data_IF_612425874781
#
_entry.id   IF_612425874781
#
_cell.length_a   1.000
_cell.length_b   1.000
_cell.length_c   1.000
_cell.angle_alpha   90.00
_cell.angle_beta   90.00
_cell.angle_gamma   90.00
#
_symmetry.space_group_name_H-M   'P 1'
#
loop_
_entity.id
_entity.type
_entity.pdbx_description
1 polymer ?
#
# COMPACT_ATOMS: atom_id res chain seq x y z
N UNK A 1 -31.21 12.65 -47.86
CA UNK A 1 -31.05 13.33 -46.72
C UNK A 1 -30.46 12.30 -45.47
N UNK A 2 -29.51 11.40 -45.39
CA UNK A 2 -28.19 10.76 -44.60
C UNK A 2 -28.46 10.69 -43.23
N UNK A 3 -29.37 10.25 -42.85
CA UNK A 3 -29.57 10.22 -40.72
C UNK A 3 -27.81 9.94 -40.59
N UNK A 4 -27.43 10.75 -40.24
CA UNK A 4 -26.11 9.87 -39.25
C UNK A 4 -26.88 9.35 -37.83
N UNK A 5 -26.17 8.15 -37.47
CA UNK A 5 -26.12 7.39 -36.05
C UNK A 5 -26.02 7.84 -35.27
N UNK A 6 -26.18 8.09 -33.85
CA UNK A 6 -26.67 8.61 -32.92
C UNK A 6 -24.96 8.36 -32.40
N UNK A 7 -24.53 9.38 -31.72
CA UNK A 7 -22.90 9.36 -31.30
C UNK A 7 -22.74 8.48 -30.17
N UNK A 8 -23.54 7.54 -29.78
CA UNK A 8 -23.11 6.68 -28.69
C UNK A 8 -23.02 5.23 -29.07
N UNK A 9 -23.53 5.16 -30.14
CA UNK A 9 -23.02 4.06 -30.79
C UNK A 9 -21.02 3.79 -31.60
N UNK A 10 -20.52 4.64 -31.34
CA UNK A 10 -19.34 5.19 -32.19
C UNK A 10 -17.77 4.64 -30.96
N UNK A 11 -17.47 3.67 -30.60
CA UNK A 11 -16.64 3.33 -30.69
C UNK A 11 -16.13 2.46 -29.13
N UNK A 12 -16.82 1.36 -29.16
CA UNK A 12 -16.05 0.35 -28.19
C UNK A 12 -14.59 -0.15 -29.02
N UNK A 13 -13.63 -0.10 -28.70
CA UNK A 13 -12.16 -0.42 -29.37
C UNK A 13 -12.76 -1.91 -29.45
N UNK A 14 -11.48 -2.63 -30.10
CA UNK A 14 -11.25 -4.26 -29.84
C UNK A 14 -11.20 -4.70 -28.43
N UNK A 15 -10.35 -3.67 -28.00
CA UNK A 15 -9.82 -4.05 -26.66
C UNK A 15 -9.99 -3.94 -25.24
N UNK A 16 -11.61 -3.19 -25.55
CA UNK A 16 -12.83 -2.77 -24.84
C UNK A 16 -14.06 -3.92 -25.30
N UNK A 17 -14.18 -4.08 -26.47
CA UNK A 17 -14.89 -5.30 -26.38
C UNK A 17 -14.24 -6.06 -26.32
N UNK A 18 -13.18 -6.97 -26.13
CA UNK A 18 -12.47 -8.22 -25.64
C UNK A 18 -12.39 -7.99 -23.93
N UNK A 19 -12.36 -6.94 -23.66
CA UNK A 19 -12.35 -6.91 -22.00
C UNK A 19 -13.71 -7.01 -21.49
N UNK A 20 -15.02 -6.29 -22.00
CA UNK A 20 -16.06 -6.76 -21.85
C UNK A 20 -16.33 -8.24 -21.58
N UNK A 21 -15.88 -8.74 -22.95
CA UNK A 21 -16.72 -10.07 -23.16
C UNK A 21 -15.74 -11.08 -22.02
N UNK A 22 -14.54 -10.88 -21.78
CA UNK A 22 -13.68 -11.15 -20.29
C UNK A 22 -14.31 -11.23 -19.46
N UNK A 23 -14.59 -10.22 -18.73
CA UNK A 23 -15.52 -9.86 -17.43
C UNK A 23 -16.59 -10.62 -17.37
N UNK A 24 -17.31 -10.41 -18.54
CA UNK A 24 -18.86 -11.45 -18.76
C UNK A 24 -18.31 -12.87 -18.34
N UNK A 25 -17.34 -13.61 -18.48
CA UNK A 25 -16.58 -14.95 -18.15
C UNK A 25 -16.44 -14.97 -17.07
N UNK A 26 -15.57 -14.04 -16.09
CA UNK A 26 -15.03 -14.00 -15.53
C UNK A 26 -15.31 -14.60 -13.79
N UNK A 27 -15.19 -15.44 -13.47
CA UNK A 27 -15.98 -15.92 -12.27
C UNK A 27 -15.63 -15.61 -11.11
N UNK A 28 -14.68 -14.66 -11.02
CA UNK A 28 -14.45 -13.72 -9.95
C UNK A 28 -15.10 -12.36 -10.21
N UNK A 29 -15.56 -11.94 -11.26
CA UNK A 29 -16.67 -10.69 -11.80
C UNK A 29 -18.14 -11.19 -11.20
N UNK A 30 -18.09 -12.48 -11.47
CA UNK A 30 -19.55 -12.92 -10.92
C UNK A 30 -19.64 -13.26 -9.84
N UNK A 31 -18.60 -13.79 -8.86
CA UNK A 31 -18.52 -13.51 -7.52
C UNK A 31 -18.38 -12.41 -6.77
N UNK A 32 -17.67 -11.12 -7.32
CA UNK A 32 -18.11 -10.17 -6.83
C UNK A 32 -19.50 -9.39 -6.91
N UNK A 33 -19.93 -9.09 -8.42
CA UNK A 33 -21.47 -9.06 -7.95
C UNK A 33 -22.02 -10.01 -7.11
N UNK A 34 -22.31 -10.93 -6.78
CA UNK A 34 -22.71 -12.26 -5.54
C UNK A 34 -22.58 -11.69 -4.38
N UNK A 35 -21.78 -11.41 -3.85
CA UNK A 35 -20.46 -11.18 -3.08
C UNK A 35 -21.07 -9.29 -2.73
N UNK A 36 -21.82 -8.28 -3.54
CA UNK A 36 -21.37 -7.30 -3.74
C UNK A 36 -20.57 -6.78 -3.07
N UNK A 37 -19.24 -7.10 -3.65
CA UNK A 37 -17.99 -6.57 -4.00
C UNK A 37 -17.69 -5.51 -4.63
N UNK A 38 -17.38 -4.17 -5.01
CA UNK A 38 -17.31 -3.38 -6.21
C UNK A 38 -16.00 -3.85 -6.91
N UNK A 39 -15.44 -4.54 -6.94
CA UNK A 39 -14.28 -5.16 -7.72
C UNK A 39 -14.04 -6.50 -7.60
N UNK A 40 -13.83 -7.36 -8.55
CA UNK A 40 -13.31 -8.74 -8.57
C UNK A 40 -11.83 -8.68 -7.57
N UNK A 41 -11.18 -7.66 -7.42
CA UNK A 41 -9.45 -7.48 -6.84
C UNK A 41 -9.71 -7.76 -5.48
N UNK A 42 -11.05 -8.15 -4.81
CA UNK A 42 -11.69 -8.07 -3.49
C UNK A 42 -11.02 -9.78 -3.01
N UNK A 43 -11.45 -10.64 -4.16
CA UNK A 43 -10.91 -12.34 -3.65
C UNK A 43 -9.34 -12.18 -3.68
N UNK A 44 -8.55 -11.28 -4.02
CA UNK A 44 -6.99 -11.20 -4.17
C UNK A 44 -6.73 -11.08 -2.90
N UNK A 45 -7.24 -9.99 -2.12
CA UNK A 45 -7.19 -9.45 -0.65
C UNK A 45 -7.38 -10.80 0.23
N UNK A 46 -8.76 -11.51 0.18
CA UNK A 46 -9.46 -12.24 0.55
C UNK A 46 -8.43 -13.56 0.74
N UNK A 47 -8.06 -14.44 -0.79
CA UNK A 47 -6.74 -15.63 -0.62
C UNK A 47 -5.88 -14.68 0.07
N UNK A 48 -5.29 -13.69 -0.05
CA UNK A 48 -4.05 -13.32 0.58
C UNK A 48 -3.77 -13.53 2.09
N UNK A 49 -4.82 -12.42 2.63
CA UNK A 49 -5.47 -12.36 4.16
C UNK A 49 -5.94 -14.29 4.71
N UNK A 50 -6.57 -14.91 3.69
CA UNK A 50 -6.85 -16.51 4.53
C UNK A 50 -5.71 -17.69 4.29
N UNK A 51 -4.56 -16.86 3.68
CA UNK A 51 -3.21 -17.50 3.66
C UNK A 51 -2.17 -16.94 4.68
N UNK A 52 -1.69 -15.75 4.75
CA UNK A 52 -1.31 -14.93 5.99
C UNK A 52 -2.04 -14.05 7.48
N UNK A 53 -3.26 -14.42 7.59
CA UNK A 53 -3.45 -13.64 8.51
C UNK A 53 -3.23 -12.13 8.91
N UNK A 54 -2.53 -11.32 7.79
CA UNK A 54 -2.71 -9.84 8.11
C UNK A 54 -3.74 -9.03 8.01
N UNK A 55 -4.60 -9.11 8.38
CA UNK A 55 -5.57 -8.31 9.14
C UNK A 55 -6.63 -8.93 10.06
N UNK A 56 -6.44 -8.43 10.99
CA UNK A 56 -7.45 -8.75 12.65
C UNK A 56 -8.09 -7.84 12.84
N UNK A 57 -9.20 -8.01 13.86
CA UNK A 57 -10.45 -6.84 14.47
C UNK A 57 -10.28 -6.09 15.04
N UNK A 58 -8.97 -5.58 15.34
CA UNK A 58 -8.89 -3.94 15.90
C UNK A 58 -7.44 -3.50 15.26
N UNK A 59 -7.27 -4.22 13.83
CA UNK A 59 -6.37 -3.69 13.00
C UNK A 59 -6.45 -1.92 12.53
N UNK A 60 -5.38 -1.13 12.57
CA UNK A 60 -5.24 -0.10 11.85
C UNK A 60 -4.71 -0.10 10.75
N UNK A 61 -5.42 -0.37 9.38
CA UNK A 61 -5.38 -0.75 7.89
C UNK A 61 -5.25 0.54 6.85
N UNK A 62 -4.71 0.30 6.44
CA UNK A 62 -4.19 1.49 4.82
C UNK A 62 -4.15 0.76 3.59
N UNK A 63 -5.45 1.29 2.73
CA UNK A 63 -5.09 0.84 1.23
C UNK A 63 -4.95 1.88 0.04
N UNK A 64 -3.74 1.66 -0.30
CA UNK A 64 -2.98 2.77 -1.09
C UNK A 64 -3.32 2.39 -2.52
N UNK A 65 -4.58 3.21 -3.57
CA UNK A 65 -4.56 3.09 -4.52
C UNK A 65 -6.02 1.99 -4.82
N UNK A 66 -7.30 2.68 -3.19
CA UNK A 66 -8.44 2.09 -3.16
C UNK A 66 -8.98 1.52 -4.42
N UNK A 67 -9.13 2.53 -5.27
CA UNK A 67 -10.40 2.88 -6.19
C UNK A 67 -10.22 1.70 -6.67
N UNK A 68 -11.67 0.87 -7.13
CA UNK A 68 -12.87 1.71 -6.75
C UNK A 68 -13.27 0.93 -5.36
N UNK A 69 -12.52 0.33 -4.52
CA UNK A 69 -12.87 0.12 -3.31
C UNK A 69 -12.97 -1.33 -2.32
N UNK A 70 -12.48 -2.44 -3.27
CA UNK A 70 -12.61 -3.55 -3.32
C UNK A 70 -11.69 -4.31 -2.10
N UNK A 71 -10.66 -3.86 -1.79
CA UNK A 71 -9.59 -4.26 -1.16
C UNK A 71 -10.14 -3.73 0.41
N UNK A 72 -10.52 -2.08 0.42
CA UNK A 72 -11.35 -0.89 1.19
C UNK A 72 -12.18 -1.91 1.76
N UNK A 73 -13.22 -2.91 0.99
CA UNK A 73 -14.32 -3.16 1.65
C UNK A 73 -14.08 -4.79 2.55
N UNK A 74 -13.32 -5.31 2.07
CA UNK A 74 -12.83 -6.48 2.51
C UNK A 74 -12.21 -6.22 3.70
N UNK A 75 -11.03 -5.40 4.04
CA UNK A 75 -10.39 -4.78 5.09
C UNK A 75 -11.40 -4.01 6.23
N UNK A 76 -12.69 -3.13 5.89
CA UNK A 76 -13.71 -2.59 6.32
C UNK A 76 -14.62 -4.05 7.07
N UNK A 77 -14.81 -5.12 6.19
CA UNK A 77 -15.78 -6.17 6.82
C UNK A 77 -14.85 -6.92 7.91
N UNK A 78 -13.55 -6.77 8.15
CA UNK A 78 -12.71 -7.89 9.02
C UNK A 78 -12.13 -6.92 10.40
N UNK A 79 -12.43 -5.74 9.69
CA UNK A 79 -11.81 -4.65 10.93
C UNK A 79 -12.92 -4.47 12.01
N UNK A 80 -13.01 -4.40 13.36
CA UNK A 80 -14.57 -3.96 14.00
C UNK A 80 -14.42 -2.45 14.26
N UNK A 81 -15.40 -1.63 14.78
CA UNK A 81 -15.05 0.30 15.03
C UNK A 81 -14.14 0.33 15.87
N UNK A 82 -13.90 -0.99 16.75
CA UNK A 82 -12.51 -0.30 17.56
C UNK A 82 -10.66 -0.18 16.86
N UNK A 83 -10.88 -1.22 15.37
CA UNK A 83 -9.85 -0.92 14.36
C UNK A 83 -10.18 0.85 13.56
N UNK A 84 -9.74 0.67 12.56
CA UNK A 84 -9.82 1.95 11.91
C UNK A 84 -9.27 1.34 10.10
N UNK A 85 -10.09 1.57 9.23
CA UNK A 85 -9.84 1.00 7.32
C UNK A 85 -9.59 2.85 7.08
N UNK A 86 -8.60 3.12 6.17
CA UNK A 86 -8.36 4.32 5.63
C UNK A 86 -7.71 3.48 4.32
N UNK A 87 -9.22 4.32 3.21
CA UNK A 87 -9.00 3.95 1.95
C UNK A 87 -8.16 4.89 1.06
N UNK A 88 -7.86 5.08 0.02
CA UNK A 88 -6.85 6.36 -0.40
C UNK A 88 -6.53 6.45 -1.79
N UNK A 89 -7.40 7.22 -2.61
CA UNK A 89 -6.71 6.91 -4.00
C UNK A 89 -6.96 8.50 -4.62
N UNK A 90 -6.37 8.68 -5.94
CA UNK A 90 -6.75 9.60 -6.93
C UNK A 90 -7.89 9.84 -7.05
N UNK A 91 -8.83 8.69 -7.66
CA UNK A 91 -10.03 8.87 -8.28
C UNK A 91 -10.84 8.89 -6.93
N UNK A 92 -12.15 9.30 -6.88
CA UNK A 92 -13.26 8.86 -6.13
C UNK A 92 -13.19 7.58 -6.21
N UNK A 93 -13.84 7.39 -4.70
CA UNK A 93 -14.00 5.91 -4.30
C UNK A 93 -15.72 6.62 -3.07
N UNK A 94 -16.94 5.89 -3.35
CA UNK A 94 -18.25 5.70 -2.99
C UNK A 94 -17.57 5.38 -1.76
N UNK A 95 -18.90 5.91 -0.77
CA UNK A 95 -18.73 5.25 0.67
C UNK A 95 -18.82 4.09 0.95
N UNK A 96 -18.12 3.59 1.71
CA UNK A 96 -17.85 2.34 2.50
C UNK A 96 -18.11 2.39 4.01
N UNK A 97 -19.06 1.40 4.30
CA UNK A 97 -19.49 1.09 6.17
C UNK A 97 -18.09 0.75 6.46
N UNK A 98 -18.12 1.57 7.69
CA UNK A 98 -16.72 0.91 8.09
C UNK A 98 -15.35 1.67 8.18
N UNK A 99 -15.22 2.12 7.20
CA UNK A 99 -14.14 3.29 6.34
C UNK A 99 -14.20 4.58 6.23
N UNK A 100 -12.76 4.88 6.29
CA UNK A 100 -13.13 6.57 5.58
C UNK A 100 -12.36 6.84 4.41
N UNK A 101 -12.45 7.59 4.02
CA UNK A 101 -12.18 7.38 1.62
C UNK A 101 -11.32 8.86 1.96
N UNK A 102 -10.37 9.03 1.32
CA UNK A 102 -9.61 10.33 1.37
C UNK A 102 -9.07 10.64 -0.52
N UNK A 103 -9.62 10.84 -0.66
CA UNK A 103 -9.14 11.41 -2.68
C UNK A 103 -7.89 12.65 -2.42
N UNK A 104 -6.73 11.52 -2.69
CA UNK A 104 -5.37 12.37 -2.63
C UNK A 104 -4.38 11.31 -3.39
N UNK A 105 -2.89 12.08 -3.32
CA UNK A 105 -2.09 11.20 -3.55
C UNK A 105 -1.37 11.08 -2.56
N UNK A 106 -1.45 9.95 -1.63
CA UNK A 106 -0.72 9.69 -0.09
C UNK A 106 0.77 10.10 0.00
N UNK A 107 1.26 10.64 -0.76
CA UNK A 107 2.53 10.97 -0.98
C UNK A 107 3.00 12.31 -0.56
N UNK A 108 1.89 13.27 -0.95
CA UNK A 108 1.38 14.51 -0.93
C UNK A 108 1.47 14.89 0.65
N UNK A 109 1.69 16.11 1.26
CA UNK A 109 1.88 16.59 3.09
C UNK A 109 0.21 16.96 3.30
N UNK A 110 -0.27 17.23 2.16
CA UNK A 110 -2.28 17.52 2.64
C UNK A 110 -2.53 16.25 2.96
N UNK A 111 -2.36 15.16 1.82
CA UNK A 111 -2.96 13.73 2.11
C UNK A 111 -2.74 13.22 3.56
N UNK A 112 -1.27 13.18 4.01
CA UNK A 112 -0.27 12.78 4.28
C UNK A 112 -0.88 13.41 5.88
N UNK A 113 -0.88 14.59 6.39
CA UNK A 113 -1.90 15.34 7.48
C UNK A 113 -2.98 14.74 7.59
N UNK A 114 -3.64 14.62 6.68
CA UNK A 114 -5.37 14.10 6.42
C UNK A 114 -5.14 12.71 7.22
N UNK A 115 -4.59 11.69 6.63
CA UNK A 115 -4.12 10.22 7.25
C UNK A 115 -4.05 10.55 8.48
N UNK A 116 -3.15 11.02 8.96
CA UNK A 116 -2.27 11.53 10.46
C UNK A 116 -3.24 11.70 11.24
N UNK A 117 -4.06 12.45 11.09
CA UNK A 117 -5.30 13.56 11.97
C UNK A 117 -6.37 12.21 12.21
N UNK A 118 -6.82 11.07 11.03
CA UNK A 118 -7.52 10.23 10.97
C UNK A 118 -7.20 8.72 12.22
N UNK A 119 -5.62 8.79 11.99
CA UNK A 119 -5.03 7.72 12.66
C UNK A 119 -4.93 8.44 14.03
N UNK A 120 -4.86 9.99 14.72
CA UNK A 120 -4.79 9.90 16.05
C UNK A 120 -4.22 9.38 16.92
N UNK A 121 -3.45 9.47 16.43
CA UNK A 121 -1.71 8.98 17.38
C UNK A 121 -1.74 7.41 16.78
N UNK A 122 -2.92 6.61 16.65
CA UNK A 122 -2.66 4.71 16.45
C UNK A 122 -1.51 4.44 15.37
N UNK A 123 -1.33 3.25 15.86
CA UNK A 123 -0.37 2.90 14.94
C UNK A 123 -1.00 2.18 13.32
N UNK A 124 -0.20 1.77 12.49
CA UNK A 124 -0.66 0.98 11.08
C UNK A 124 -0.20 -0.43 11.54
N UNK A 125 -1.19 -1.12 10.92
CA UNK A 125 -0.96 -2.60 11.43
C UNK A 125 -0.74 -3.21 9.65
N UNK A 126 -1.14 -2.44 9.10
CA UNK A 126 -1.32 -2.62 7.22
C UNK A 126 -1.19 -1.77 6.42
N UNK A 127 -0.52 -1.91 5.72
CA UNK A 127 -0.57 -0.70 4.71
C UNK A 127 -0.15 -1.92 3.39
N UNK A 128 -1.73 -1.52 2.55
CA UNK A 128 -1.78 -2.35 1.51
C UNK A 128 -2.42 -1.53 0.22
N UNK A 129 -1.51 -2.31 -0.78
CA UNK A 129 -2.03 -1.51 -2.19
C UNK A 129 -2.02 -2.44 -3.61
N UNK A 130 -2.93 -2.48 -4.24
CA UNK A 130 -3.70 -2.54 -5.16
C UNK A 130 -3.28 -2.25 -6.86
N UNK A 131 -2.11 -1.26 -6.84
CA UNK A 131 -2.00 -0.08 -7.47
C UNK A 131 -1.96 -0.83 -9.07
N UNK A 132 -1.94 -0.67 -10.21
CA UNK A 132 -1.13 -0.69 -11.08
C UNK A 132 -1.08 0.87 -12.03
N UNK A 133 -0.38 0.46 -13.02
CA UNK A 133 0.21 1.71 -13.90
C UNK A 133 -0.60 1.72 -15.11
N UNK A 134 -1.16 2.98 -15.71
CA UNK A 134 -2.09 2.70 -16.89
C UNK A 134 -0.76 2.23 -18.06
N UNK A 135 -1.48 0.59 -18.66
CA UNK A 135 -0.66 0.24 -18.96
C UNK A 135 -0.46 0.79 -20.87
N UNK A 136 0.75 0.90 -21.00
CA UNK A 136 1.24 1.43 -22.09
C UNK A 136 1.44 0.24 -23.54
N UNK A 137 1.04 -1.27 -22.91
CA UNK A 137 1.43 -2.16 -23.79
C UNK A 137 2.63 -2.37 -24.32
N UNK A 138 4.13 -1.91 -23.26
CA UNK A 138 5.40 -2.24 -23.60
C UNK A 138 5.70 -2.74 -22.27
N UNK A 139 5.64 -4.34 -22.05
CA UNK A 139 5.72 -5.16 -20.91
C UNK A 139 6.95 -4.29 -19.49
N UNK A 140 8.22 -3.72 -20.51
CA UNK A 140 9.19 -3.26 -19.94
C UNK A 140 8.88 -2.28 -19.29
N UNK A 141 8.13 -1.39 -19.26
CA UNK A 141 7.88 0.42 -18.90
C UNK A 141 6.92 -0.02 -18.34
N UNK A 142 5.71 -1.01 -18.76
CA UNK A 142 4.93 -1.37 -17.71
C UNK A 142 5.42 -1.71 -15.81
N UNK A 143 6.14 -2.65 -16.16
CA UNK A 143 6.95 -2.81 -14.83
C UNK A 143 7.56 -2.29 -14.28
N UNK A 144 8.31 -1.80 -14.70
CA UNK A 144 8.97 -0.36 -14.34
C UNK A 144 8.42 0.82 -13.41
N UNK A 145 7.21 0.97 -13.96
CA UNK A 145 6.07 1.91 -13.12
C UNK A 145 5.25 1.02 -12.11
N UNK A 146 4.89 0.03 -12.43
CA UNK A 146 4.57 -1.07 -11.31
C UNK A 146 5.51 -0.78 -10.06
N UNK A 147 6.57 -1.19 -10.08
CA UNK A 147 7.89 -1.12 -9.37
C UNK A 147 8.03 0.20 -8.83
N UNK A 148 7.66 1.33 -9.39
CA UNK A 148 7.49 3.11 -8.55
C UNK A 148 6.36 2.83 -7.49
N UNK A 149 5.82 2.57 -8.20
CA UNK A 149 4.31 2.40 -7.39
C UNK A 149 4.41 1.65 -6.02
N UNK A 150 4.76 0.09 -6.24
CA UNK A 150 5.39 -0.57 -4.69
C UNK A 150 6.24 0.35 -4.42
N UNK A 151 7.37 1.09 -4.65
CA UNK A 151 8.83 2.11 -3.86
C UNK A 151 7.76 3.01 -3.36
N UNK A 152 6.82 3.78 -4.06
CA UNK A 152 6.20 4.79 -3.14
C UNK A 152 5.29 4.21 -1.86
N UNK A 153 4.61 3.26 -2.18
CA UNK A 153 3.89 2.23 -1.31
C UNK A 153 4.40 2.23 0.33
N UNK A 154 6.08 1.08 -0.17
CA UNK A 154 6.53 1.40 0.76
C UNK A 154 7.15 2.54 1.20
N UNK A 155 7.40 3.09 0.66
CA UNK A 155 8.26 4.64 1.12
C UNK A 155 7.25 5.52 2.21
N UNK A 156 6.04 5.36 1.85
CA UNK A 156 4.71 5.56 2.88
C UNK A 156 4.84 4.89 4.23
N UNK A 157 4.57 3.50 3.92
CA UNK A 157 4.23 2.30 5.17
C UNK A 157 5.71 2.39 6.32
N UNK A 158 6.92 2.68 5.25
CA UNK A 158 7.98 2.83 6.48
C UNK A 158 7.82 4.10 7.11
N UNK A 159 6.77 5.34 6.99
CA UNK A 159 6.49 6.23 8.15
C UNK A 159 5.54 6.11 9.13
N UNK A 160 4.51 4.99 8.73
CA UNK A 160 3.09 4.62 9.30
C UNK A 160 3.35 3.43 10.12
N UNK A 161 4.08 2.40 9.65
CA UNK A 161 3.62 0.94 10.19
C UNK A 161 4.19 0.58 11.76
N UNK A 162 3.75 0.10 12.26
CA UNK A 162 4.07 -0.38 13.91
C UNK A 162 5.23 -1.17 13.34
N UNK A 163 5.76 -1.42 14.47
CA UNK A 163 6.93 -2.39 14.76
C UNK A 163 5.70 -3.92 14.88
N UNK A 164 6.43 -5.00 13.94
CA UNK A 164 5.37 -6.20 13.73
C UNK A 164 4.27 -6.12 12.56
N UNK A 165 4.20 -5.00 12.06
CA UNK A 165 3.01 -4.72 11.01
C UNK A 165 3.34 -5.23 9.55
N UNK A 166 2.43 -5.19 8.79
CA UNK A 166 2.38 -6.07 7.34
C UNK A 166 2.41 -4.99 6.40
N UNK A 167 2.78 -5.46 5.10
CA UNK A 167 3.53 -4.65 3.55
C UNK A 167 2.86 -5.81 2.95
N UNK A 168 1.42 -5.40 1.90
CA UNK A 168 1.12 -5.86 0.65
C UNK A 168 1.23 -5.21 -0.56
N UNK A 169 2.24 -5.26 -1.79
CA UNK A 169 2.03 -4.52 -2.73
C UNK A 169 1.60 -5.34 -3.83
N UNK A 170 1.14 -5.17 -5.21
CA UNK A 170 1.03 -5.49 -6.41
C UNK A 170 2.34 -5.14 -7.27
N UNK A 171 2.96 -6.40 -7.91
CA UNK A 171 3.62 -6.05 -8.74
C UNK A 171 3.43 -6.73 -10.30
N UNK A 172 3.80 -6.19 -11.52
CA UNK A 172 4.02 -7.11 -12.44
C UNK A 172 5.09 -7.60 -12.69
N UNK A 173 5.51 -8.70 -12.62
CA UNK A 173 6.70 -9.30 -13.03
C UNK A 173 7.32 -8.82 -14.44
N UNK A 174 8.27 -8.71 -14.20
CA UNK A 174 9.31 -8.16 -15.69
C UNK A 174 11.10 -7.91 -15.35
N UNK A 175 11.63 -8.58 -14.37
CA UNK A 175 12.98 -8.79 -14.38
C UNK A 175 13.65 -8.47 -12.62
N UNK A 176 13.46 -6.91 -12.05
CA UNK A 176 14.12 -6.02 -11.35
C UNK A 176 13.25 -6.44 -9.72
N UNK A 177 11.59 -7.08 -10.50
CA UNK A 177 11.06 -7.69 -8.76
C UNK A 177 12.01 -7.99 -7.76
N UNK A 178 13.15 -8.98 -7.98
CA UNK A 178 13.70 -9.41 -7.05
C UNK A 178 14.86 -8.46 -6.46
N UNK A 179 14.62 -7.18 -6.45
CA UNK A 179 15.75 -6.09 -5.80
C UNK A 179 15.11 -5.40 -4.56
N UNK A 180 14.02 -5.62 -5.24
CA UNK A 180 12.57 -4.99 -4.14
C UNK A 180 12.46 -5.79 -3.11
N UNK A 181 12.09 -7.29 -3.60
CA UNK A 181 12.46 -7.88 -2.52
C UNK A 181 13.11 -8.32 -1.59
N UNK A 182 14.67 -8.24 -2.23
CA UNK A 182 15.70 -8.39 -1.27
C UNK A 182 15.80 -6.94 -0.13
N UNK A 183 15.76 -5.57 -0.64
CA UNK A 183 14.97 -4.70 -0.29
C UNK A 183 13.90 -5.17 1.15
N UNK A 184 12.68 -5.58 0.89
CA UNK A 184 11.83 -6.04 1.55
C UNK A 184 12.58 -6.62 2.87
N UNK A 185 13.57 -7.93 3.10
CA UNK A 185 13.76 -8.64 3.90
C UNK A 185 14.67 -8.27 4.59
N UNK A 186 15.43 -6.87 4.24
CA UNK A 186 15.91 -6.49 5.41
C UNK A 186 14.97 -5.91 6.84
N UNK A 187 14.27 -5.00 5.75
CA UNK A 187 13.04 -4.63 6.59
C UNK A 187 11.90 -5.56 7.23
N UNK A 188 11.82 -6.65 7.10
CA UNK A 188 10.31 -7.41 7.27
C UNK A 188 11.04 -8.41 7.68
N UNK A 189 10.45 -9.57 8.89
CA UNK A 189 10.75 -10.46 9.46
C UNK A 189 10.60 -11.63 8.46
N UNK A 190 9.51 -11.77 7.39
CA UNK A 190 9.20 -12.73 6.19
C UNK A 190 9.00 -11.80 5.00
N UNK A 191 8.98 -12.16 3.95
CA UNK A 191 8.82 -11.97 2.56
C UNK A 191 8.14 -12.98 1.28
N UNK A 192 7.01 -12.82 1.56
CA UNK A 192 6.77 -14.06 0.29
C UNK A 192 6.44 -13.13 -0.90
N UNK A 193 5.82 -14.33 -2.15
CA UNK A 193 5.76 -13.47 -3.44
C UNK A 193 4.56 -14.73 -3.91
N UNK A 194 3.10 -13.79 -3.93
CA UNK A 194 2.17 -14.65 -3.84
C UNK A 194 1.32 -14.07 -5.42
N UNK A 195 0.64 -15.74 -5.74
CA UNK A 195 -0.60 -14.99 -6.87
C UNK A 195 -1.56 -15.68 -6.86
N UNK A 196 -2.56 -15.00 -6.42
CA UNK A 196 -3.58 -15.40 -5.61
C UNK A 196 -4.56 -16.10 -7.16
N UNK A 197 -5.27 -17.23 -7.03
CA UNK A 197 -6.37 -17.47 -7.92
C UNK A 197 -7.08 -16.52 -8.17
N UNK A 198 -7.51 -15.97 -7.30
CA UNK A 198 -8.46 -14.41 -8.26
C UNK A 198 -7.41 -13.67 -9.57
N UNK A 199 -6.03 -13.93 -9.64
CA UNK A 199 -5.58 -12.91 -10.30
C UNK A 199 -5.72 -13.85 -11.85
N UNK A 200 -5.51 -13.26 -13.24
CA UNK A 200 -6.16 -13.90 -14.15
C UNK A 200 -4.47 -14.91 -14.32
N UNK A 201 -4.69 -16.20 -15.02
CA UNK A 201 -3.37 -16.46 -15.64
C UNK A 201 -2.56 -16.03 -16.47
N UNK A 202 -3.04 -15.02 -17.45
CA UNK A 202 -2.88 -14.38 -18.45
C UNK A 202 -1.77 -13.20 -17.79
N UNK A 203 -1.92 -12.11 -16.73
CA UNK A 203 -1.86 -11.41 -16.29
C UNK A 203 -0.25 -11.75 -15.75
N UNK A 204 0.82 -11.24 -16.10
CA UNK A 204 2.32 -11.42 -15.18
C UNK A 204 2.01 -10.41 -13.49
N UNK A 205 0.61 -9.89 -12.65
CA UNK A 205 0.74 -9.81 -11.54
C UNK A 205 1.14 -10.43 -10.60
N UNK A 206 2.19 -10.32 -9.76
CA UNK A 206 1.93 -10.84 -8.15
C UNK A 206 2.30 -10.08 -7.12
N UNK A 207 2.79 -10.13 -6.03
CA UNK A 207 1.97 -9.99 -4.74
C UNK A 207 3.18 -9.80 -3.87
N UNK A 208 3.46 -9.19 -3.71
CA UNK A 208 4.36 -9.31 -2.32
C UNK A 208 3.45 -8.84 -0.77
N UNK A 209 4.37 -10.05 -0.21
CA UNK A 209 3.31 -10.17 1.12
C UNK A 209 4.85 -10.07 2.30
N UNK A 210 5.23 -8.84 2.79
CA UNK A 210 5.88 -9.08 4.01
C UNK A 210 4.94 -8.87 5.23
N UNK A 211 5.78 -9.58 6.21
CA UNK A 211 5.29 -9.49 7.57
C UNK A 211 6.29 -9.17 8.65
N UNK A 212 5.88 -8.88 9.51
CA UNK A 212 6.63 -8.50 10.52
C UNK A 212 7.86 -7.16 10.57
N UNK A 213 7.13 -6.06 10.23
CA UNK A 213 7.88 -4.57 10.32
C UNK A 213 9.12 -4.89 10.90
N UNK A 214 9.92 -4.37 11.21
CA UNK A 214 11.59 -4.16 11.30
C UNK A 214 12.14 -2.80 11.41
N UNK A 215 11.45 -1.53 11.77
CA UNK A 215 12.16 -0.26 12.13
C UNK A 215 13.57 -0.28 12.20
N UNK A 216 14.07 0.38 11.01
CA UNK A 216 15.29 0.40 11.27
C UNK A 216 15.81 1.48 12.72
N UNK A 217 16.52 0.63 13.80
CA UNK A 217 16.77 1.08 14.40
C UNK A 217 18.09 2.56 14.31
N UNK A 218 17.34 3.93 14.52
CA UNK A 218 18.09 5.35 14.52
C UNK A 218 18.80 5.19 15.35
N UNK A 219 20.43 4.97 14.96
CA UNK A 219 22.16 4.94 15.69
C UNK A 219 21.49 6.48 16.09
N UNK A 220 21.11 6.22 17.60
CA UNK A 220 21.28 7.94 18.55
C UNK A 220 22.98 7.77 18.16
N UNK A 221 23.19 8.91 17.83
CA UNK A 221 24.38 9.45 17.74
C UNK A 221 24.37 10.33 18.89
N UNK A 222 25.01 9.26 20.10
CA UNK A 222 25.79 9.88 20.98
C UNK A 222 26.74 10.33 21.27
N UNK A 223 26.39 12.31 21.28
CA UNK A 223 27.03 13.32 21.49
C UNK A 223 27.50 12.97 22.33
N UNK A 224 29.12 12.69 22.83
CA UNK A 224 29.62 12.89 23.95
C UNK A 224 30.28 14.41 24.14
N UNK A 225 29.03 15.13 24.65
CA UNK A 225 29.93 16.55 26.08
C UNK A 225 29.77 16.55 26.80
N UNK A 226 31.13 16.13 27.30
CA UNK A 226 32.16 15.94 28.24
C UNK A 226 32.60 17.40 28.38
N UNK A 227 32.86 18.58 28.23
CA UNK A 227 33.48 19.74 28.41
C UNK A 227 33.85 19.46 30.10
N UNK A 228 35.19 19.14 30.15
CA UNK A 228 35.90 19.28 31.42
C UNK A 228 36.46 20.52 31.20
N UNK A 229 35.84 21.27 32.62
CA UNK A 229 36.78 22.33 33.11
C UNK A 229 37.46 21.95 34.16
N UNK A 230 38.64 22.21 34.01
CA UNK A 230 39.86 22.04 35.02
C UNK A 230 39.99 22.99 36.10
N UNK A 231 39.32 22.76 37.29
CA UNK A 231 39.45 23.86 38.27
C UNK A 231 41.03 23.35 38.96
N UNK A 232 42.20 23.80 38.01
CA UNK A 232 43.30 23.29 38.95
C UNK A 232 43.29 24.73 39.84
N UNK A 233 43.52 24.15 41.40
CA UNK A 233 43.69 24.64 42.70
C UNK A 233 45.40 25.40 42.41
N UNK A 234 45.16 26.51 42.36
CA UNK A 234 46.52 27.99 42.54
C UNK A 234 46.62 27.14 44.36
N UNK A 235 47.66 27.10 44.44
CA UNK A 235 48.65 27.15 45.24
C UNK A 235 50.10 26.67 45.44
N UNK A 236 50.43 27.78 45.15
CA UNK A 236 51.93 28.40 46.08
C UNK A 236 52.43 29.25 45.54
N UNK A 237 52.98 30.56 46.36
CA UNK A 237 53.82 31.18 46.94
C UNK A 237 54.30 31.92 45.95
N UNK A 238 53.77 33.57 47.37
CA UNK A 238 55.41 34.60 46.96
C UNK A 238 54.74 35.80 48.20
N UNK A 239 55.35 35.34 49.16
CA UNK A 239 56.55 36.72 49.58
C UNK A 239 56.16 37.83 49.62
N UNK A 240 56.84 38.03 50.95
CA UNK A 240 57.34 40.04 51.34
C UNK A 240 56.30 40.78 51.49
N UNK A 241 55.39 41.06 52.37
CA UNK A 241 55.78 42.23 52.86
C UNK A 241 54.17 42.57 54.25
#
# INVERSE_FOLDING_TARGET
>A
MINPLPLWKRLYSTSSKKWMSRQAKDPYCKLAKANQYRARSAFKLIQINDKYRIIHRNDVVVDCGAAPGGWTQVAAEKVTKKGLVIGIDLLPVDPIPNAHLIRGNFMRLKTQSAIRELLDGRSVDLVCSDMAPSFSGNHTADHARSMELCESALTFAEKVLSPGGSFVAKFLMGGTEHEFRKRLQTMFAKVKTEKPDASRKQSTEGFFVALGYKPLQEKVVAESSAGTVNNDTAREIKDSM
#
